data_IF_367957880774
#
_entry.id   IF_367957880774
#
_cell.length_a   1.000
_cell.length_b   1.000
_cell.length_c   1.000
_cell.angle_alpha   90.00
_cell.angle_beta   90.00
_cell.angle_gamma   90.00
#
_symmetry.space_group_name_H-M   'P 1'
#
loop_
_entity.id
_entity.type
_entity.pdbx_description
1 polymer ?
#
# COMPACT_ATOMS: atom_id res chain seq x y z
N UNK A 1 -10.15 19.10 22.68
CA UNK A 1 -9.04 19.35 21.94
C UNK A 1 -8.53 17.98 20.91
N UNK A 2 -8.85 17.10 20.86
CA UNK A 2 -8.67 16.05 20.39
C UNK A 2 -7.08 16.42 19.26
N UNK A 3 -5.92 16.20 19.93
CA UNK A 3 -5.05 15.83 19.22
C UNK A 3 -5.04 15.06 17.90
N UNK A 4 -5.40 15.35 17.50
CA UNK A 4 -4.66 14.22 15.45
C UNK A 4 -3.38 13.83 16.16
N UNK A 5 -3.77 12.52 16.66
CA UNK A 5 -1.83 11.81 16.46
C UNK A 5 -1.98 11.62 15.11
N UNK A 6 -0.78 12.31 14.62
CA UNK A 6 0.07 11.97 13.34
C UNK A 6 0.63 10.65 13.07
N UNK A 7 0.29 9.43 12.45
CA UNK A 7 0.97 8.81 12.25
C UNK A 7 2.83 8.98 12.38
N UNK A 8 3.66 8.05 12.85
CA UNK A 8 5.28 8.32 13.22
C UNK A 8 5.72 8.80 12.32
N UNK A 9 5.99 10.19 13.10
CA UNK A 9 7.28 10.93 11.82
C UNK A 9 8.24 10.27 11.15
N UNK A 10 8.16 9.79 9.75
CA UNK A 10 9.46 9.73 9.33
C UNK A 10 10.00 10.99 9.06
N UNK A 11 11.61 10.70 8.88
CA UNK A 11 12.03 11.84 8.65
C UNK A 11 11.81 11.88 6.70
N UNK A 12 11.79 12.84 5.90
CA UNK A 12 11.30 12.97 4.49
C UNK A 12 12.28 13.19 3.91
N UNK A 13 13.86 13.48 4.26
CA UNK A 13 15.14 13.36 3.49
C UNK A 13 15.57 12.26 3.91
N UNK A 14 15.53 11.29 4.60
CA UNK A 14 15.89 9.93 4.89
C UNK A 14 14.66 9.45 3.58
N UNK A 15 13.44 9.48 3.73
CA UNK A 15 12.60 8.65 2.76
C UNK A 15 13.01 9.43 1.18
N UNK A 16 13.29 10.30 1.03
CA UNK A 16 13.61 10.95 -0.32
C UNK A 16 14.91 10.32 -1.04
N UNK A 17 15.83 10.12 -0.42
CA UNK A 17 17.12 9.92 -0.41
C UNK A 17 16.49 7.97 -0.99
N UNK A 18 16.15 7.50 -0.06
CA UNK A 18 15.76 6.28 -0.04
C UNK A 18 15.26 5.88 -1.60
N UNK A 19 14.14 6.60 -1.38
CA UNK A 19 13.12 6.29 -3.08
C UNK A 19 13.99 6.94 -4.04
N UNK A 20 15.23 7.91 -4.45
CA UNK A 20 16.20 7.35 -5.05
C UNK A 20 17.52 6.79 -5.75
N UNK A 21 17.70 5.92 -3.87
CA UNK A 21 18.83 4.97 -4.38
C UNK A 21 18.26 3.62 -4.42
N UNK A 22 17.01 3.30 -3.75
CA UNK A 22 16.36 1.89 -3.53
C UNK A 22 17.01 0.57 -4.52
N UNK A 23 17.13 -0.16 -4.30
CA UNK A 23 17.48 -1.27 -5.41
C UNK A 23 16.55 -1.38 -6.73
N UNK A 24 16.77 -1.46 -7.69
CA UNK A 24 15.71 -2.20 -9.06
C UNK A 24 15.34 -3.46 -8.88
N UNK A 25 14.94 -4.14 -7.85
CA UNK A 25 14.46 -5.42 -7.49
C UNK A 25 13.57 -5.52 -6.50
N UNK A 26 12.69 -6.77 -6.33
CA UNK A 26 11.91 -6.85 -5.32
C UNK A 26 12.52 -7.64 -4.68
N UNK A 27 12.32 -7.01 -2.95
CA UNK A 27 13.27 -8.26 -2.33
C UNK A 27 12.18 -9.71 -1.72
N UNK A 28 12.90 -10.47 -1.63
CA UNK A 28 11.92 -12.07 -1.10
C UNK A 28 10.65 -11.68 -0.61
N UNK A 29 11.02 -10.80 0.72
CA UNK A 29 9.96 -10.81 1.10
C UNK A 29 8.99 -10.28 0.92
N UNK A 30 9.19 -9.17 -0.25
CA UNK A 30 7.86 -8.11 -0.71
C UNK A 30 7.20 -9.63 -1.66
N UNK A 31 7.80 -10.15 -2.25
CA UNK A 31 7.40 -10.89 -3.56
C UNK A 31 6.22 -12.39 -2.45
N UNK A 32 6.80 -12.43 -1.36
CA UNK A 32 5.93 -13.66 -0.73
C UNK A 32 4.86 -12.98 0.21
N UNK A 33 5.11 -11.66 0.32
CA UNK A 33 3.89 -10.84 1.23
C UNK A 33 2.89 -10.76 -0.13
N UNK A 34 3.33 -10.59 -1.33
CA UNK A 34 2.30 -10.54 -2.50
C UNK A 34 1.77 -11.58 -2.64
N UNK A 35 2.33 -12.37 -3.04
CA UNK A 35 1.94 -13.91 -3.03
C UNK A 35 0.45 -13.77 -2.19
N UNK A 36 0.99 -13.89 -0.50
CA UNK A 36 0.12 -13.81 0.04
C UNK A 36 -1.40 -13.24 -0.01
N UNK A 37 -0.63 -12.18 -0.66
CA UNK A 37 -1.72 -10.52 -0.52
C UNK A 37 -2.91 -11.16 -1.87
N UNK A 38 -2.15 -11.99 -2.96
CA UNK A 38 -3.17 -12.41 -3.93
C UNK A 38 -3.79 -13.58 -3.83
N UNK A 39 -3.64 -14.43 -2.31
CA UNK A 39 -4.25 -15.15 -2.44
C UNK A 39 -5.74 -14.96 -1.31
N UNK A 40 -5.63 -13.92 -0.48
CA UNK A 40 -6.96 -12.72 -0.24
C UNK A 40 -7.66 -12.26 -1.40
N UNK A 41 -7.12 -12.38 -2.84
CA UNK A 41 -8.08 -11.81 -4.09
C UNK A 41 -9.42 -12.80 -4.07
N UNK A 42 -8.86 -13.92 -3.65
CA UNK A 42 -9.78 -15.35 -4.13
C UNK A 42 -11.47 -14.87 -3.25
N UNK A 43 -11.58 -13.75 -2.63
CA UNK A 43 -12.46 -13.56 -1.57
C UNK A 43 -13.09 -12.15 -1.80
N UNK A 44 -12.49 -11.87 -3.07
CA UNK A 44 -12.88 -10.48 -3.77
C UNK A 44 -13.84 -11.15 -5.04
N UNK A 45 -15.16 -10.73 -5.17
CA UNK A 45 -16.02 -10.77 -6.63
C UNK A 45 -15.72 -10.10 -7.36
N UNK A 46 -15.41 -8.85 -7.65
CA UNK A 46 -14.86 -7.92 -8.15
C UNK A 46 -14.01 -8.72 -8.91
N UNK A 47 -14.22 -8.62 -10.35
CA UNK A 47 -13.67 -8.73 -11.39
C UNK A 47 -13.06 -7.11 -12.27
N UNK A 48 -11.91 -6.43 -12.43
CA UNK A 48 -11.42 -5.52 -12.75
C UNK A 48 -11.31 -5.30 -13.87
N UNK A 49 -12.15 -4.39 -15.08
CA UNK A 49 -11.51 -3.62 -15.98
C UNK A 49 -10.79 -3.23 -16.61
N UNK A 50 -10.06 -2.43 -15.21
CA UNK A 50 -8.81 -1.66 -15.20
C UNK A 50 -8.10 -1.92 -13.91
N UNK A 51 -6.60 -1.70 -13.33
CA UNK A 51 -6.30 -1.79 -12.09
C UNK A 51 -5.17 -1.23 -12.00
N UNK A 52 -4.50 -0.89 -11.21
CA UNK A 52 -3.19 -0.14 -10.67
C UNK A 52 -1.87 -1.30 -10.25
N UNK A 53 -1.31 -0.99 -10.20
CA UNK A 53 0.01 -1.76 -9.24
C UNK A 53 0.76 -0.33 -9.12
N UNK A 54 0.76 -0.39 -7.49
CA UNK A 54 1.53 0.95 -6.93
C UNK A 54 3.10 0.40 -6.85
N UNK A 55 4.09 1.05 -7.74
CA UNK A 55 5.41 0.66 -6.84
C UNK A 55 5.88 -0.46 -7.18
N UNK A 56 5.76 -1.10 -8.52
CA UNK A 56 5.59 -2.47 -8.97
C UNK A 56 7.18 -3.01 -8.93
N UNK A 57 8.25 -2.68 -9.32
CA UNK A 57 9.63 -2.44 -9.28
C UNK A 57 9.92 -3.28 -7.91
N UNK A 58 9.63 -2.55 -6.62
CA UNK A 58 10.00 -2.85 -5.43
C UNK A 58 8.93 -3.96 -4.84
N UNK A 59 7.39 -3.44 -5.39
CA UNK A 59 6.64 -4.45 -4.39
C UNK A 59 6.09 -5.56 -5.16
N UNK A 60 6.58 -6.00 -6.00
CA UNK A 60 6.84 -7.63 -6.81
C UNK A 60 6.21 -7.78 -8.15
N UNK A 61 7.50 -7.97 -8.69
CA UNK A 61 7.61 -8.33 -10.27
C UNK A 61 6.91 -9.50 -10.52
N UNK A 62 7.10 -10.43 -9.71
CA UNK A 62 6.55 -11.88 -10.12
C UNK A 62 4.98 -11.21 -9.72
N UNK A 63 4.69 -11.03 -8.86
CA UNK A 63 3.08 -10.40 -8.15
C UNK A 63 2.31 -9.71 -9.35
N UNK A 64 3.32 -8.82 -10.24
CA UNK A 64 2.78 -8.17 -11.38
C UNK A 64 2.24 -9.51 -12.61
N UNK A 65 3.23 -10.22 -12.60
CA UNK A 65 3.00 -10.77 -13.63
C UNK A 65 2.10 -11.70 -13.63
N UNK A 66 1.43 -12.61 -12.20
CA UNK A 66 0.62 -13.50 -11.71
C UNK A 66 -0.59 -12.51 -11.86
N UNK A 67 -0.98 -11.17 -11.45
CA UNK A 67 -1.62 -10.45 -11.45
C UNK A 67 -2.04 -10.57 -12.93
N UNK A 68 -1.58 -9.95 -13.70
CA UNK A 68 -1.80 -9.55 -15.22
C UNK A 68 -2.21 -11.40 -15.73
N UNK A 69 -1.65 -12.00 -15.60
CA UNK A 69 -2.39 -13.32 -15.98
C UNK A 69 -3.94 -13.81 -14.98
N UNK A 70 -4.19 -13.36 -13.85
CA UNK A 70 -4.77 -13.36 -13.49
C UNK A 70 -6.39 -12.52 -14.20
N UNK A 71 -5.74 -11.28 -14.49
CA UNK A 71 -6.69 -10.26 -15.17
C UNK A 71 -6.25 -9.76 -16.87
N UNK A 72 -6.58 -11.09 -17.23
CA UNK A 72 -5.93 -10.81 -18.96
C UNK A 72 -6.46 -10.17 -19.78
N UNK A 73 -7.79 -9.41 -19.48
CA UNK A 73 -8.50 -8.79 -20.21
C UNK A 73 -8.54 -7.32 -19.42
N UNK A 74 -8.20 -7.31 -18.72
CA UNK A 74 -8.14 -5.68 -17.83
C UNK A 74 -6.69 -4.85 -18.61
N UNK A 75 -7.21 -3.78 -18.65
CA UNK A 75 -6.03 -2.34 -18.45
C UNK A 75 -4.97 -2.44 -17.06
N UNK A 76 -3.97 -2.18 -17.26
CA UNK A 76 -2.64 -2.00 -16.31
C UNK A 76 -2.33 -0.62 -16.41
N UNK A 77 -1.88 -0.10 -14.98
CA UNK A 77 -1.47 1.17 -14.81
C UNK A 77 -0.05 0.39 -13.58
N UNK A 78 0.94 0.82 -14.43
CA UNK A 78 2.10 0.67 -13.39
C UNK A 78 2.28 1.91 -12.97
N UNK A 79 2.17 2.08 -11.90
CA UNK A 79 2.38 3.20 -11.22
C UNK A 79 3.81 3.62 -10.42
N UNK A 80 4.80 4.25 -10.67
CA UNK A 80 6.29 4.36 -10.47
C UNK A 80 6.73 6.06 -9.63
N UNK A 81 7.17 6.09 -8.61
CA UNK A 81 6.96 7.73 -7.95
C UNK A 81 7.97 8.12 -8.79
N UNK A 82 9.31 7.16 -9.09
CA UNK A 82 10.83 7.66 -10.02
C UNK A 82 10.96 7.02 -11.27
N UNK A 83 11.04 8.35 -11.88
CA UNK A 83 11.50 8.20 -13.53
C UNK A 83 12.30 6.74 -13.79
N UNK A 84 13.17 6.82 -12.66
CA UNK A 84 14.28 5.55 -12.66
C UNK A 84 13.52 3.99 -12.90
N UNK A 85 12.86 4.03 -12.11
CA UNK A 85 11.59 2.63 -11.43
C UNK A 85 10.95 2.35 -12.51
N UNK A 86 10.35 3.79 -13.39
CA UNK A 86 9.25 3.56 -14.10
C UNK A 86 10.02 3.10 -15.49
N UNK A 87 11.34 3.66 -15.99
CA UNK A 87 11.80 3.09 -17.14
C UNK A 87 12.49 1.69 -17.02
N UNK A 88 12.72 1.33 -15.66
CA UNK A 88 13.27 -0.42 -15.27
C UNK A 88 11.90 -1.13 -15.48
N UNK A 89 10.84 -0.79 -14.76
CA UNK A 89 9.21 -1.51 -15.12
C UNK A 89 8.67 -1.39 -16.65
N UNK A 90 9.41 -0.58 -17.18
CA UNK A 90 9.26 -0.23 -18.98
C UNK A 90 10.21 -1.73 -19.76
N UNK A 91 10.94 -1.60 -18.97
CA UNK A 91 11.88 -3.08 -19.40
C UNK A 91 12.17 -4.23 -19.16
N UNK A 92 11.12 -3.98 -17.98
CA UNK A 92 10.86 -5.78 -17.51
C UNK A 92 9.77 -5.93 -17.87
N UNK A 93 8.40 -5.41 -17.79
CA UNK A 93 6.81 -6.04 -17.88
C UNK A 93 6.44 -5.05 -19.68
N UNK A 94 6.87 -4.57 -20.12
CA UNK A 94 6.38 -3.93 -21.42
C UNK A 94 6.68 -5.27 -22.45
N UNK A 95 5.66 -5.64 -23.07
CA UNK A 95 5.88 -6.79 -24.27
C UNK A 95 6.42 -6.03 -25.63
N UNK A 96 7.09 -6.95 -25.78
CA UNK A 96 8.78 -6.20 -27.13
C UNK A 96 7.09 -5.95 -28.64
N UNK A 97 7.44 -4.89 -29.47
CA UNK A 97 6.48 -4.58 -30.52
C UNK A 97 6.48 -6.01 -31.54
N UNK A 98 7.40 -6.99 -31.38
CA UNK A 98 7.21 -7.90 -32.37
C UNK A 98 6.30 -8.95 -31.80
N UNK A 99 6.15 -9.08 -30.53
CA UNK A 99 5.53 -9.80 -29.80
C UNK A 99 3.88 -9.90 -30.20
N UNK A 100 2.89 -11.10 -30.98
CA UNK A 100 1.93 -10.91 -31.69
C UNK A 100 1.00 -10.88 -30.24
N UNK A 101 1.21 -11.37 -29.30
CA UNK A 101 0.33 -11.27 -27.88
C UNK A 101 0.07 -9.75 -27.56
N UNK A 102 0.91 -8.92 -28.05
CA UNK A 102 0.45 -7.49 -27.75
C UNK A 102 -0.52 -7.27 -28.54
N UNK A 103 -1.48 -8.03 -29.69
CA UNK A 103 -2.66 -7.23 -30.35
C UNK A 103 -3.88 -7.62 -29.88
N UNK A 104 -3.96 -8.54 -28.68
CA UNK A 104 -4.68 -9.51 -28.18
C UNK A 104 -5.03 -9.20 -26.73
N UNK A 105 -4.04 -8.18 -26.20
CA UNK A 105 -3.94 -8.20 -24.72
C UNK A 105 -3.82 -6.35 -24.82
N UNK A 106 -5.01 -6.02 -23.51
CA UNK A 106 -5.43 -4.98 -23.04
C UNK A 106 -3.92 -3.51 -23.09
N UNK A 107 -3.84 -2.72 -22.90
CA UNK A 107 -2.80 -1.62 -22.42
C UNK A 107 -2.13 -2.02 -21.66
N UNK A 108 -0.75 -1.85 -21.43
CA UNK A 108 -0.11 -1.34 -19.85
C UNK A 108 0.38 -0.01 -19.78
N UNK A 109 -0.03 0.95 -19.13
CA UNK A 109 0.31 2.08 -18.96
C UNK A 109 1.11 2.41 -17.89
N UNK A 110 2.48 2.81 -17.66
CA UNK A 110 3.14 3.56 -17.16
C UNK A 110 3.65 4.83 -16.88
N UNK A 111 2.33 5.03 -16.17
CA UNK A 111 2.33 6.03 -15.66
C UNK A 111 0.95 6.37 -14.49
N UNK A 112 0.79 7.31 -13.48
CA UNK A 112 0.11 7.22 -12.69
C UNK A 112 -1.64 7.21 -13.04
N UNK A 113 -2.69 6.07 -12.46
CA UNK A 113 -4.24 6.25 -12.62
C UNK A 113 -4.86 7.48 -13.27
N UNK A 114 -5.45 8.01 -14.04
CA UNK A 114 -5.94 8.87 -13.97
C UNK A 114 -7.04 8.73 -12.65
N UNK A 115 -7.77 10.18 -12.17
CA UNK A 115 -8.82 10.11 -11.29
C UNK A 115 -10.26 9.51 -11.68
N UNK A 116 -10.53 8.55 -10.89
CA UNK A 116 -11.70 7.40 -11.25
C UNK A 116 -11.62 6.36 -12.27
N UNK A 117 -9.98 5.99 -12.95
CA UNK A 117 -9.96 5.24 -14.21
C UNK A 117 -9.77 3.41 -13.84
N UNK A 118 -9.56 3.50 -12.26
CA UNK A 118 -9.30 1.66 -11.66
C UNK A 118 -9.95 1.18 -11.31
N UNK A 119 -10.57 -0.26 -11.14
CA UNK A 119 -11.37 -0.71 -10.31
C UNK A 119 -10.65 -1.26 -9.03
N UNK A 120 -9.51 -1.75 -8.95
CA UNK A 120 -8.39 -2.00 -8.07
C UNK A 120 -7.20 -0.95 -8.28
N UNK A 121 -7.18 -0.60 -6.89
CA UNK A 121 -5.46 -0.49 -6.99
C UNK A 121 -4.80 -1.62 -5.64
N UNK A 122 -3.70 -1.91 -6.37
CA UNK A 122 -2.40 -3.28 -5.59
C UNK A 122 -1.56 -2.13 -4.93
N UNK A 123 -1.25 -2.17 -3.69
CA UNK A 123 -0.05 -0.97 -3.33
C UNK A 123 1.09 -2.27 -2.21
N UNK A 124 1.50 -3.31 -2.94
CA UNK A 124 2.30 -4.28 -1.79
C UNK A 124 3.43 -3.68 -1.15
N UNK A 125 3.54 -3.29 0.00
CA UNK A 125 4.98 -3.12 0.93
C UNK A 125 5.31 -1.29 0.70
N UNK A 126 4.35 -0.66 0.65
CA UNK A 126 4.28 0.69 -0.12
C UNK A 126 4.27 1.96 1.40
N UNK A 127 3.57 1.59 1.92
CA UNK A 127 2.72 2.32 2.55
C UNK A 127 3.84 2.53 4.18
N UNK A 128 4.48 1.86 4.40
CA UNK A 128 5.04 1.88 5.57
C UNK A 128 6.41 3.05 5.83
N UNK A 129 7.19 3.05 4.13
CA UNK A 129 7.93 4.04 3.90
C UNK A 129 7.53 5.30 3.15
N UNK A 130 6.48 5.74 3.58
CA UNK A 130 5.72 6.82 2.82
C UNK A 130 5.89 7.77 4.09
N UNK A 131 6.43 9.22 3.93
CA UNK A 131 6.39 10.30 4.95
C UNK A 131 4.89 11.03 5.05
N UNK A 132 4.09 11.09 3.59
CA UNK A 132 2.90 10.96 4.36
C UNK A 132 1.72 10.70 3.51
N UNK A 133 1.29 9.64 4.54
CA UNK A 133 0.42 8.90 4.23
C UNK A 133 -0.63 9.02 3.80
N UNK A 134 -1.29 10.07 4.22
CA UNK A 134 -2.66 10.62 4.39
C UNK A 134 -2.87 11.09 2.68
N UNK A 135 -1.57 11.73 2.18
CA UNK A 135 -1.14 12.45 0.87
C UNK A 135 -1.97 11.00 0.02
N UNK A 136 -0.90 9.78 0.15
CA UNK A 136 -0.70 8.73 -0.65
C UNK A 136 -2.22 8.08 -0.83
N UNK A 137 -2.64 8.21 0.40
CA UNK A 137 -3.87 7.31 0.60
C UNK A 137 -5.32 8.26 -0.53
N UNK A 138 -5.21 9.40 -0.21
CA UNK A 138 -6.38 10.38 -0.97
C UNK A 138 -5.55 10.07 -2.28
N UNK A 139 -4.43 9.76 -2.54
CA UNK A 139 -3.99 9.83 -4.39
C UNK A 139 -4.67 8.51 -4.73
N UNK A 140 -4.88 7.47 -3.70
CA UNK A 140 -5.43 6.32 -4.35
C UNK A 140 -6.34 6.05 -4.49
N UNK A 141 -7.33 6.97 -3.00
CA UNK A 141 -9.20 7.15 -3.28
C UNK A 141 -9.16 8.03 -4.56
N UNK A 142 -8.50 8.85 -4.84
CA UNK A 142 -9.08 9.39 -6.09
C UNK A 142 -9.07 8.88 -7.74
N UNK A 143 -8.00 7.97 -7.42
CA UNK A 143 -7.10 7.04 -8.67
C UNK A 143 -8.72 5.72 -8.78
N UNK A 144 -9.12 5.85 -7.80
CA UNK A 144 -10.33 4.58 -7.86
C UNK A 144 -11.20 4.90 -8.45
N UNK A 145 -12.44 4.22 -8.98
CA UNK A 145 -13.54 4.34 -9.41
C UNK A 145 -14.42 3.97 -8.16
N UNK A 146 -16.16 4.87 -8.31
CA UNK A 146 -16.59 4.00 -7.04
C UNK A 146 -16.81 3.29 -7.32
N UNK A 147 -17.51 2.06 -6.25
CA UNK A 147 -17.51 0.72 -5.53
C UNK A 147 -15.66 0.41 -6.32
N UNK A 148 -14.65 0.73 -6.64
CA UNK A 148 -13.88 0.23 -6.71
C UNK A 148 -12.74 0.05 -5.26
N UNK A 149 -12.00 -0.69 -5.57
CA UNK A 149 -11.11 -1.44 -4.15
C UNK A 149 -9.84 -1.52 -4.32
N UNK A 150 -9.32 -1.04 -3.03
CA UNK A 150 -7.75 -0.72 -2.65
C UNK A 150 -7.32 -2.00 -2.19
N UNK A 151 -6.22 -2.63 -2.25
CA UNK A 151 -5.35 -3.90 -1.82
C UNK A 151 -4.05 -3.44 -1.59
N UNK A 152 -3.82 -3.61 -0.15
CA UNK A 152 -2.41 -2.68 -0.08
C UNK A 152 -1.95 -4.04 1.66
N UNK A 153 -0.68 -3.84 1.44
CA UNK A 153 0.25 -4.61 2.50
C UNK A 153 1.45 -3.45 2.98
N UNK A 154 2.11 -3.49 4.11
CA UNK A 154 2.55 -2.78 4.70
C UNK A 154 2.96 -3.35 6.28
N UNK A 155 4.57 -2.99 6.49
CA UNK A 155 4.96 -3.44 7.73
C UNK A 155 3.83 -2.70 8.85
N UNK A 156 4.10 -3.68 10.01
CA UNK A 156 3.62 -3.39 11.64
C UNK A 156 4.67 -3.47 12.46
N UNK A 157 3.77 -2.76 13.96
CA UNK A 157 4.82 -2.66 14.45
C UNK A 157 5.88 -3.72 15.51
N UNK A 158 5.19 -4.53 15.29
CA UNK A 158 6.24 -5.67 15.65
C UNK A 158 7.57 -5.93 14.71
N UNK A 159 7.69 -5.83 13.52
CA UNK A 159 8.53 -6.13 12.61
C UNK A 159 9.83 -5.77 13.16
N UNK A 160 10.42 -6.68 13.70
CA UNK A 160 12.16 -6.82 13.58
C UNK A 160 12.53 -6.20 15.10
N UNK A 161 11.66 -6.74 16.19
CA UNK A 161 11.68 -6.54 17.61
C UNK A 161 12.76 -6.61 18.46
N UNK A 162 13.61 -7.98 17.65
CA UNK A 162 14.07 -8.71 18.33
C UNK A 162 15.45 -7.52 18.23
N UNK A 163 16.42 -6.88 16.84
CA UNK A 163 16.96 -6.04 16.61
C UNK A 163 16.49 -4.60 17.38
N UNK A 164 15.33 -3.88 17.59
CA UNK A 164 15.18 -2.97 18.73
C UNK A 164 15.86 -3.24 20.33
N UNK A 165 15.38 -4.47 20.58
CA UNK A 165 15.76 -4.58 22.09
C UNK A 165 17.69 -4.75 22.22
N UNK A 166 17.77 -5.35 20.68
CA UNK A 166 19.27 -5.12 20.79
C UNK A 166 19.93 -4.00 20.89
N UNK A 167 18.96 -2.89 20.63
CA UNK A 167 19.83 -1.15 20.17
C UNK A 167 19.44 -0.67 21.36
N UNK A 168 18.60 -0.85 22.26
CA UNK A 168 17.75 -0.28 23.12
C UNK A 168 18.85 -0.68 24.65
N UNK A 169 18.93 -2.49 24.73
CA UNK A 169 20.27 -2.93 25.22
C UNK A 169 21.61 -2.02 25.49
N UNK A 170 22.15 -1.88 24.36
CA UNK A 170 23.43 -1.36 24.32
C UNK A 170 23.41 0.27 24.00
N UNK A 171 22.37 1.00 24.55
CA UNK A 171 22.29 2.28 24.79
C UNK A 171 22.21 3.60 23.15
N UNK A 172 21.96 1.98 22.08
CA UNK A 172 22.44 2.95 20.65
C UNK A 172 21.25 4.01 20.35
N UNK A 173 20.98 4.57 19.43
CA UNK A 173 19.67 5.13 18.96
C UNK A 173 19.21 4.19 18.46
N UNK A 174 17.59 4.58 17.67
CA UNK A 174 17.07 3.70 17.07
C UNK A 174 17.35 3.23 16.04
N UNK A 175 17.21 1.57 15.92
CA UNK A 175 17.42 0.63 15.25
C UNK A 175 16.30 0.68 13.90
N UNK A 176 15.29 1.44 14.02
CA UNK A 176 14.27 1.88 12.89
C UNK A 176 13.36 2.64 13.45
N UNK A 177 12.24 3.28 12.24
CA UNK A 177 11.43 4.31 12.58
C UNK A 177 10.38 3.17 13.07
N UNK A 178 9.50 4.06 13.68
CA UNK A 178 7.87 3.54 14.11
C UNK A 178 7.40 3.42 12.93
N UNK A 179 6.84 1.74 13.35
CA UNK A 179 5.45 1.29 12.16
C UNK A 179 4.18 1.64 12.65
N UNK A 180 3.63 1.71 12.43
CA UNK A 180 1.76 2.31 12.11
C UNK A 180 1.30 1.23 12.50
N UNK A 181 0.27 0.86 13.33
CA UNK A 181 -0.66 -0.15 13.87
C UNK A 181 -1.90 -0.42 13.01
N UNK A 182 -2.45 -1.77 12.93
CA UNK A 182 -3.17 -1.73 11.79
C UNK A 182 -4.53 -0.94 12.03
N UNK A 183 -4.92 -0.33 13.27
CA UNK A 183 -6.15 0.32 13.69
C UNK A 183 -5.89 1.52 13.18
N UNK A 184 -4.46 2.63 13.72
CA UNK A 184 -4.70 3.55 12.87
C UNK A 184 -4.32 3.59 11.20
N UNK A 185 -4.02 2.82 10.51
CA UNK A 185 -4.06 2.50 8.99
C UNK A 185 -5.77 2.47 8.70
N UNK A 186 -6.32 1.97 9.90
CA UNK A 186 -7.78 1.54 9.46
C UNK A 186 -8.65 3.26 9.56
N UNK A 187 -8.34 4.23 10.40
CA UNK A 187 -8.88 5.22 10.54
C UNK A 187 -8.46 6.28 9.63
N UNK A 188 -6.87 6.29 9.46
CA UNK A 188 -6.33 7.05 8.09
C UNK A 188 -7.66 7.11 6.89
N UNK A 189 -7.72 5.31 6.49
CA UNK A 189 -8.31 5.15 5.63
C UNK A 189 -9.99 5.68 5.46
N UNK A 190 -10.40 5.29 6.75
CA UNK A 190 -11.34 6.36 6.77
C UNK A 190 -11.91 8.06 6.50
N UNK A 191 -10.55 8.22 7.09
CA UNK A 191 -10.01 9.76 7.25
C UNK A 191 -10.21 10.07 5.67
N UNK A 192 -9.56 9.27 4.27
CA UNK A 192 -9.04 9.93 3.21
C UNK A 192 -10.45 9.09 2.25
N UNK A 193 -11.79 9.04 3.27
CA UNK A 193 -12.88 8.36 2.79
C UNK A 193 -12.87 7.41 1.99
N UNK A 194 -12.30 6.16 2.39
CA UNK A 194 -12.43 4.44 2.12
C UNK A 194 -13.76 3.95 3.37
N UNK A 195 -14.49 3.30 2.71
CA UNK A 195 -15.25 2.82 3.63
C UNK A 195 -14.76 1.17 3.43
N UNK A 196 -15.17 0.48 5.11
CA UNK A 196 -15.54 -0.92 4.99
C UNK A 196 -13.92 -1.15 5.21
N UNK A 197 -12.74 -0.36 5.72
CA UNK A 197 -11.43 -0.89 5.70
C UNK A 197 -11.80 -2.64 6.51
N UNK A 198 -11.17 -3.64 5.98
CA UNK A 198 -10.59 -4.44 6.85
C UNK A 198 -9.41 -4.85 6.07
N UNK A 199 -9.09 -5.11 7.58
CA UNK A 199 -7.34 -5.12 8.26
C UNK A 199 -6.84 -6.71 8.76
N UNK A 200 -5.94 -7.39 8.43
CA UNK A 200 -5.76 -8.62 8.77
C UNK A 200 -4.07 -8.30 8.93
N UNK A 201 -3.78 -9.15 9.61
CA UNK A 201 -2.17 -9.25 10.27
C UNK A 201 -1.75 -10.74 10.54
N UNK A 202 -0.14 -10.90 10.14
CA UNK A 202 0.75 -12.04 9.93
C UNK A 202 1.75 -11.70 10.62
N UNK A 203 2.64 -12.82 11.70
CA UNK A 203 4.07 -12.63 11.50
C UNK A 203 4.82 -13.51 11.02
N UNK A 204 5.72 -13.07 10.22
CA UNK A 204 6.43 -13.82 9.33
C UNK A 204 7.70 -14.00 9.98
N UNK A 205 8.15 -14.94 10.19
CA UNK A 205 10.04 -15.18 11.04
C UNK A 205 10.75 -15.77 9.99
N UNK A 206 11.85 -14.93 10.20
CA UNK A 206 12.83 -15.28 9.15
C UNK A 206 13.85 -15.50 9.79
N UNK A 207 14.75 -16.75 9.99
CA UNK A 207 15.84 -17.17 10.00
C UNK A 207 17.32 -17.04 9.16
N UNK A 208 18.48 -16.90 10.27
CA UNK A 208 19.46 -16.01 9.12
C UNK A 208 20.66 -17.17 9.73
N UNK A 209 21.38 -17.59 9.11
CA UNK A 209 22.78 -18.37 8.98
C UNK A 209 23.42 -17.75 9.76
N UNK A 210 23.77 -16.31 9.41
CA UNK A 210 25.17 -15.20 9.94
C UNK A 210 24.33 -14.10 9.95
N UNK A 211 24.80 -13.21 11.43
CA UNK A 211 24.76 -11.45 11.15
C UNK A 211 24.87 -10.68 9.39
N UNK A 212 26.04 -11.40 8.90
CA UNK A 212 26.34 -10.79 7.91
C UNK A 212 25.05 -10.55 6.51
N UNK A 213 24.29 -12.14 6.75
CA UNK A 213 23.10 -12.52 6.12
C UNK A 213 21.98 -11.55 6.38
N UNK A 214 21.58 -11.25 7.51
CA UNK A 214 20.69 -10.48 7.88
C UNK A 214 20.62 -9.49 7.71
N UNK A 215 21.55 -8.45 7.76
CA UNK A 215 22.16 -7.02 7.27
C UNK A 215 21.72 -6.82 6.06
N UNK A 216 22.37 -7.61 4.92
CA UNK A 216 22.43 -7.47 3.83
C UNK A 216 20.81 -7.42 3.16
N UNK A 217 20.05 -8.33 3.97
CA UNK A 217 18.88 -8.53 3.73
C UNK A 217 17.78 -7.72 4.50
N UNK A 218 18.39 -6.78 5.38
CA UNK A 218 17.59 -5.61 5.80
C UNK A 218 17.99 -4.36 5.55
N UNK A 219 19.02 -4.58 4.61
CA UNK A 219 19.54 -3.23 3.69
C UNK A 219 19.15 -3.53 2.44
N UNK A 220 17.99 -4.53 2.21
CA UNK A 220 17.66 -4.48 0.25
C UNK A 220 15.95 -4.08 0.82
N UNK A 221 15.58 -4.45 1.78
CA UNK A 221 14.22 -4.15 2.60
C UNK A 221 13.99 -2.88 2.60
N UNK A 222 14.74 -1.73 3.12
CA UNK A 222 14.63 -0.68 3.37
C UNK A 222 16.07 -0.05 4.40
N UNK A 223 15.54 1.31 4.66
CA UNK A 223 16.60 2.24 5.92
C UNK A 223 16.01 2.80 7.00
N UNK A 224 16.83 3.13 7.84
CA UNK A 224 16.37 3.63 8.97
C UNK A 224 15.54 5.06 8.73
N UNK A 225 14.31 5.38 8.73
CA UNK A 225 13.91 6.89 8.58
C UNK A 225 13.83 7.49 9.92
N UNK A 226 14.27 6.48 11.06
CA UNK A 226 13.66 7.63 12.29
C UNK A 226 14.57 8.96 12.58
N UNK A 227 13.51 9.69 12.79
CA UNK A 227 14.55 11.50 13.09
C UNK A 227 15.56 11.43 13.72
N UNK A 228 15.48 10.23 15.03
CA UNK A 228 16.12 10.29 15.91
C UNK A 228 17.49 9.79 15.41
N UNK A 229 17.55 8.79 14.48
CA UNK A 229 18.60 7.84 13.93
C UNK A 229 20.16 8.62 14.46
N UNK A 230 21.27 7.42 14.35
CA UNK A 230 22.34 8.44 14.36
C UNK A 230 22.66 9.16 12.73
N UNK A 231 22.96 10.00 13.18
CA UNK A 231 22.78 11.15 12.22
C UNK A 231 24.32 10.41 10.91
N UNK A 232 25.15 10.36 11.72
CA UNK A 232 26.75 10.42 11.03
C UNK A 232 26.97 9.19 9.79
N UNK A 233 28.12 9.29 9.74
CA UNK A 233 28.78 7.88 9.31
C UNK A 233 29.14 6.72 10.17
N UNK A 234 28.97 5.19 9.56
CA UNK A 234 28.97 4.34 10.71
C UNK A 234 30.47 3.67 10.48
N UNK A 235 31.58 3.95 11.24
CA UNK A 235 32.80 3.44 10.28
C UNK A 235 33.05 1.72 10.60
N UNK A 236 33.93 1.30 10.08
CA UNK A 236 34.11 -0.66 9.99
C UNK A 236 33.96 -1.12 11.60
N UNK A 237 35.17 -0.35 12.73
CA UNK A 237 34.51 -0.83 13.89
C UNK A 237 33.17 -0.88 14.78
N UNK A 238 32.36 -0.05 14.20
CA UNK A 238 30.83 -0.33 14.83
C UNK A 238 30.02 -1.40 13.96
N UNK A 239 30.24 -1.85 12.84
CA UNK A 239 29.86 -2.55 11.81
C UNK A 239 30.86 -3.93 12.74
N UNK A 240 31.26 -3.88 13.24
CA UNK A 240 32.29 -5.19 14.11
C UNK A 240 31.59 -5.47 15.20
N UNK A 241 31.24 -3.99 16.12
CA UNK A 241 30.41 -4.07 17.36
C UNK A 241 29.07 -4.74 17.01
N UNK A 242 28.22 -4.05 15.96
CA UNK A 242 27.00 -4.92 15.69
C UNK A 242 26.83 -6.00 15.43
N UNK A 243 27.37 -6.64 14.72
CA UNK A 243 27.63 -8.38 14.40
C UNK A 243 27.75 -9.10 15.38
N UNK A 244 29.03 -8.30 16.74
CA UNK A 244 28.70 -9.20 17.79
C UNK A 244 27.84 -8.91 18.54
N UNK A 245 27.52 -7.92 18.17
CA UNK A 245 26.36 -7.49 19.55
C UNK A 245 24.72 -8.64 19.17
N UNK A 246 24.39 -8.82 17.41
CA UNK A 246 23.39 -9.55 16.72
C UNK A 246 23.70 -11.04 17.53
N UNK A 247 25.05 -11.51 16.93
CA UNK A 247 25.31 -12.57 17.80
C UNK A 247 25.64 -13.24 18.57
N UNK A 248 25.26 -12.16 19.80
CA UNK A 248 24.92 -12.84 20.93
C UNK A 248 23.57 -12.47 22.06
N UNK A 249 23.32 -11.49 21.44
CA UNK A 249 21.81 -10.87 21.83
C UNK A 249 20.70 -11.10 21.05
N UNK A 250 20.73 -11.18 19.91
CA UNK A 250 19.50 -12.05 18.98
C UNK A 250 19.14 -13.12 19.49
N UNK A 251 17.81 -13.77 19.34
CA UNK A 251 17.57 -14.52 19.66
C UNK A 251 17.38 -15.57 18.28
N UNK A 252 17.48 -16.71 18.74
CA UNK A 252 17.97 -18.33 17.81
C UNK A 252 16.60 -19.25 17.92
N UNK A 253 16.59 -19.42 16.79
CA UNK A 253 15.81 -20.14 16.56
C UNK A 253 15.66 -21.65 17.59
N UNK A 254 15.28 -22.85 16.97
CA UNK A 254 15.66 -24.17 17.11
C UNK A 254 16.59 -25.06 16.36
N UNK A 255 16.48 -24.10 15.53
CA UNK A 255 17.24 -24.56 14.44
C UNK A 255 19.24 -23.71 14.64
N UNK A 256 19.17 -23.11 15.57
CA UNK A 256 20.77 -22.61 16.47
C UNK A 256 20.73 -20.82 15.51
N UNK A 257 19.66 -20.85 14.21
CA UNK A 257 19.80 -19.53 12.99
C UNK A 257 19.28 -18.04 14.15
N UNK A 258 19.87 -17.16 13.96
CA UNK A 258 19.24 -16.14 14.25
C UNK A 258 18.14 -15.43 13.75
N UNK A 259 17.17 -15.29 14.66
CA UNK A 259 15.42 -15.19 14.28
C UNK A 259 15.72 -14.18 14.26
N UNK A 260 14.82 -13.11 13.14
CA UNK A 260 13.61 -12.02 13.23
C UNK A 260 12.69 -12.25 12.73
N UNK A 261 11.41 -11.59 13.28
CA UNK A 261 10.12 -11.20 13.05
C UNK A 261 9.89 -10.20 12.25
N UNK A 262 8.39 -10.43 11.24
CA UNK A 262 8.13 -9.38 9.99
C UNK A 262 7.36 -9.59 10.27
N UNK A 263 5.96 -8.22 11.63
CA UNK A 263 5.30 -8.31 11.41
C UNK A 263 4.31 -7.68 10.03
N UNK A 264 3.43 -8.35 9.13
CA UNK A 264 2.99 -8.04 8.06
C UNK A 264 0.79 -7.13 8.36
N UNK A 265 1.11 -6.35 7.52
CA UNK A 265 -0.59 -6.02 7.85
C UNK A 265 -1.41 -6.03 6.15
N UNK A 266 -1.99 -6.79 6.30
CA UNK A 266 -2.49 -6.75 4.77
C UNK A 266 -4.33 -5.68 5.29
N UNK A 267 -4.37 -4.55 4.30
CA UNK A 267 -5.19 -3.98 3.91
C UNK A 267 -6.49 -3.74 2.81
N UNK A 268 -7.54 -3.75 3.15
CA UNK A 268 -8.71 -4.09 1.90
C UNK A 268 -9.51 -2.72 2.16
N UNK A 269 -10.12 -2.34 1.20
CA UNK A 269 -11.08 -1.25 1.41
C UNK A 269 -11.62 -0.85 0.24
N UNK A 270 -12.94 -0.20 0.24
CA UNK A 270 -13.81 -0.03 -0.68
C UNK A 270 -14.11 1.63 -0.79
N UNK A 271 -13.72 2.21 -2.10
CA UNK A 271 -14.55 3.52 -2.71
C UNK A 271 -15.54 3.74 -2.47
N UNK A 272 -16.53 4.21 -1.49
CA UNK A 272 -18.33 4.28 -1.68
C UNK A 272 -18.81 5.10 -2.50
N UNK A 273 -20.00 5.39 -2.80
CA UNK A 273 -20.54 6.20 -3.53
C UNK A 273 -20.26 7.34 -2.74
N UNK A 274 -20.10 8.68 -3.15
CA UNK A 274 -20.44 10.16 -2.44
C UNK A 274 -21.90 10.07 -1.69
N UNK A 275 -21.66 10.31 -0.11
CA UNK A 275 -22.72 10.24 0.40
C UNK A 275 -23.66 11.90 -0.01
N UNK A 276 -24.60 12.03 -0.56
CA UNK A 276 -25.85 12.99 -0.86
C UNK A 276 -25.30 13.56 0.41
N UNK A 277 -25.26 14.61 0.14
CA UNK A 277 -25.45 15.30 2.15
C UNK A 277 -27.00 15.97 1.93
N UNK A 278 -27.96 15.07 2.36
CA UNK A 278 -29.03 15.49 3.18
C UNK A 278 -28.94 16.76 3.86
N UNK A 279 -29.20 17.48 3.16
CA UNK A 279 -29.23 19.09 4.50
C UNK A 279 -30.08 19.09 5.67
N UNK A 280 -30.09 19.19 6.76
CA UNK A 280 -30.60 18.73 7.52
C UNK A 280 -32.48 19.81 7.69
N UNK A 281 -32.42 20.40 6.80
CA UNK A 281 -32.96 21.79 6.50
C UNK A 281 -33.55 21.45 5.11
N UNK A 282 -34.79 20.62 4.73
CA UNK A 282 -35.31 20.58 3.60
C UNK A 282 -36.36 21.77 4.00
N UNK A 283 -36.25 23.05 3.61
CA UNK A 283 -37.40 23.98 3.99
C UNK A 283 -38.21 23.79 2.06
N UNK A 284 -39.15 23.38 2.00
CA UNK A 284 -39.80 23.57 1.17
C UNK A 284 -40.68 24.98 0.99
N UNK A 285 -40.93 25.37 0.00
CA UNK A 285 -41.93 27.13 0.04
C UNK A 285 -42.94 26.54 -0.19
N UNK A 286 -43.81 27.26 0.72
CA UNK A 286 -45.43 27.14 0.51
C UNK A 286 -45.94 27.00 -0.75
N UNK A 287 -45.21 28.13 -1.65
CA UNK A 287 -45.41 28.00 -3.13
C UNK A 287 -45.19 27.12 -3.52
N UNK A 288 -43.75 26.58 -3.94
CA UNK A 288 -43.53 24.89 -4.15
C UNK A 288 -44.22 23.67 -3.92
N UNK A 289 -44.60 23.50 -2.51
CA UNK A 289 -45.69 22.81 -2.45
C UNK A 289 -47.00 22.74 -2.82
N UNK A 290 -47.49 23.99 -3.34
CA UNK A 290 -48.69 24.39 -3.89
C UNK A 290 -48.82 23.94 -5.13
N UNK A 291 -47.17 24.03 -5.95
CA UNK A 291 -47.32 23.94 -7.30
C UNK A 291 -47.45 22.48 -7.21
N UNK A 292 -46.55 21.54 -6.47
CA UNK A 292 -46.29 20.00 -6.52
C UNK A 292 -47.93 19.71 -6.55
N UNK A 293 -48.85 20.15 -5.52
CA UNK A 293 -50.02 19.66 -5.11
C UNK A 293 -51.11 20.04 -6.79
N UNK A 294 -50.83 20.79 -7.40
CA UNK A 294 -51.71 21.69 -8.51
C UNK A 294 -51.38 20.91 -9.75
N UNK A 295 -50.01 20.22 -9.76
CA UNK A 295 -49.41 19.90 -10.84
C UNK A 295 -49.66 17.47 -10.65
N UNK A 296 -50.68 17.44 -9.37
CA UNK A 296 -50.86 15.99 -9.76
C UNK A 296 -52.19 15.88 -10.04
N UNK A 297 -53.15 17.03 -10.43
CA UNK A 297 -54.30 16.48 -10.74
C UNK A 297 -54.89 17.05 -12.50
N UNK A 298 -54.47 16.54 -12.76
CA UNK A 298 -54.64 16.31 -14.59
C UNK A 298 -53.70 15.31 -15.54
N UNK A 299 -54.41 13.63 -14.85
CA UNK A 299 -54.39 12.83 -15.66
C UNK A 299 -55.00 11.39 -15.04
N UNK A 300 -56.45 12.30 -15.45
CA UNK A 300 -57.51 10.98 -15.53
C UNK A 300 -58.35 11.67 -16.69
N UNK A 301 -58.52 11.53 -18.13
CA UNK A 301 -59.90 11.50 -18.88
C UNK A 301 -59.70 10.57 -19.81
N UNK A 302 -59.94 8.95 -19.47
CA UNK A 302 -60.46 8.43 -20.42
C UNK A 302 -61.24 8.69 -21.79
N UNK A 303 -60.93 8.60 -23.26
CA UNK A 303 -61.74 8.61 -24.05
C UNK A 303 -62.30 7.36 -24.43
N UNK A 304 -63.70 7.32 -24.08
CA UNK A 304 -65.41 6.05 -24.15
C UNK A 304 -64.81 5.84 -25.71
N UNK A 305 -65.28 4.73 -26.03
CA UNK A 305 -65.61 4.19 -27.16
C UNK A 305 -65.91 4.50 -28.37
N UNK A 306 -65.85 4.50 -29.36
CA UNK A 306 -67.40 4.28 -30.41
C UNK A 306 -66.00 3.77 -31.51
#
# INVERSE_FOLDING_TARGET
>A
MTTTQHPPTLDPLAVARWQRVAPLVSPWLHEEVASRMQDRLQWIKLQPEAWAHWGAVRGGLKAHAQLTMKYLKSVCFVAEGQEIRRLHAIKKIAQPWWNPVRLWRPATHFELPPPASVDMLWANMALHETADPLALLAGWHRALKVNGFLMFSCLGPDTAIELRAVYQQLGWPPAGHELTDMHDWGDMLVQTGFAEPVMDMERITLTYDSPERLLQELAELGRNFHPARFAGLRGRQWKVRLMEALSTHLVRGADGRLSLTFEVIYGHALKPQPKIKVSPLSSVSVEDMRRMLQGTGSAQSRPEAR
#
